data_IF_829276846610
#
_entry.id   IF_829276846610
#
_cell.length_a   1.000
_cell.length_b   1.000
_cell.length_c   1.000
_cell.angle_alpha   90.00
_cell.angle_beta   90.00
_cell.angle_gamma   90.00
#
_symmetry.space_group_name_H-M   'P 1'
#
loop_
_entity.id
_entity.type
_entity.pdbx_description
1 polymer ?
#
# COMPACT_ATOMS: atom_id res chain seq x y z
N UNK A 1 5.86 -7.35 -5.32
CA UNK A 1 6.42 -7.37 -7.01
C UNK A 1 6.15 -8.74 -7.57
N UNK A 2 5.54 -8.78 -8.77
CA UNK A 2 5.55 -10.19 -9.29
C UNK A 2 6.55 -10.45 -10.39
N UNK A 3 7.49 -11.43 -10.05
CA UNK A 3 8.76 -11.69 -10.67
C UNK A 3 8.31 -12.01 -11.65
N UNK A 4 9.50 -11.90 -12.28
CA UNK A 4 9.58 -12.43 -13.50
C UNK A 4 9.68 -13.91 -14.21
N UNK A 5 10.05 -15.27 -13.01
CA UNK A 5 10.05 -16.59 -12.52
C UNK A 5 8.43 -16.90 -12.11
N UNK A 6 7.64 -15.80 -11.98
CA UNK A 6 6.12 -16.46 -11.77
C UNK A 6 5.89 -16.05 -10.30
N UNK A 7 6.85 -15.83 -9.37
CA UNK A 7 6.57 -15.93 -7.69
C UNK A 7 6.21 -14.14 -7.54
N UNK A 8 5.10 -14.35 -6.59
CA UNK A 8 4.89 -12.97 -6.02
C UNK A 8 5.18 -12.75 -4.74
N UNK A 9 6.49 -11.79 -4.35
CA UNK A 9 6.50 -11.92 -3.13
C UNK A 9 6.21 -10.01 -2.53
N UNK A 10 6.17 -10.01 -1.36
CA UNK A 10 5.68 -8.19 -0.61
C UNK A 10 7.23 -7.86 -0.71
N UNK A 11 7.04 -6.19 -1.57
CA UNK A 11 7.79 -5.64 -1.13
C UNK A 11 8.12 -4.70 0.40
N UNK A 12 6.94 -4.19 0.07
CA UNK A 12 6.50 -3.54 1.29
C UNK A 12 4.89 -3.26 1.64
N UNK A 13 4.18 -2.96 2.83
CA UNK A 13 3.21 -2.00 2.59
C UNK A 13 2.89 -0.89 3.78
N UNK A 14 1.80 -0.31 3.83
CA UNK A 14 1.23 0.57 4.69
C UNK A 14 -0.20 0.28 5.28
N UNK A 15 -0.58 1.07 5.91
CA UNK A 15 -1.88 0.71 6.43
C UNK A 15 -2.46 2.73 7.16
N UNK A 16 -4.00 2.91 6.70
CA UNK A 16 -4.46 3.68 7.09
C UNK A 16 -5.78 3.37 7.74
N UNK A 17 -5.92 4.05 8.94
CA UNK A 17 -7.58 4.32 9.65
C UNK A 17 -8.15 5.41 8.70
N UNK A 18 -9.40 5.53 7.79
CA UNK A 18 -9.35 6.43 7.28
C UNK A 18 -10.07 7.59 8.13
N UNK A 19 -10.31 7.35 9.12
CA UNK A 19 -10.86 8.42 10.01
C UNK A 19 -10.09 9.15 10.63
N UNK A 20 -9.04 9.14 10.62
CA UNK A 20 -7.55 9.94 10.89
C UNK A 20 -6.94 10.71 9.61
N UNK A 21 -7.31 11.01 8.20
CA UNK A 21 -7.22 10.99 7.01
C UNK A 21 -6.48 12.60 7.00
N UNK A 22 -7.04 13.76 7.99
CA UNK A 22 -6.47 14.66 8.32
C UNK A 22 -5.14 14.40 8.28
N UNK A 23 -4.05 15.46 7.40
CA UNK A 23 -3.12 16.04 7.08
C UNK A 23 -2.27 16.52 7.78
N UNK A 24 -1.15 16.76 7.81
CA UNK A 24 -0.12 18.05 8.81
C UNK A 24 0.27 18.11 7.46
N UNK A 25 -0.02 19.56 6.36
CA UNK A 25 0.22 20.09 5.60
C UNK A 25 1.55 20.56 6.12
N UNK A 26 2.62 21.21 6.85
CA UNK A 26 3.48 21.57 7.03
C UNK A 26 4.76 20.35 7.17
N UNK A 27 4.08 18.67 7.16
CA UNK A 27 5.38 17.81 7.78
C UNK A 27 5.24 17.20 6.41
N UNK A 28 3.93 16.92 5.94
CA UNK A 28 3.61 15.85 4.61
C UNK A 28 3.96 16.11 3.29
N UNK A 29 4.83 15.25 2.42
CA UNK A 29 5.36 14.92 1.15
C UNK A 29 4.82 14.26 0.60
N UNK A 30 4.82 13.99 -1.10
CA UNK A 30 4.43 13.42 -1.88
C UNK A 30 4.55 11.85 -1.39
N UNK A 31 5.40 11.80 -1.11
CA UNK A 31 5.94 9.98 -0.28
C UNK A 31 5.67 9.95 0.83
N UNK A 32 5.66 10.85 1.44
CA UNK A 32 5.23 10.49 3.49
C UNK A 32 4.27 11.55 3.41
N UNK A 33 2.64 10.74 3.51
CA UNK A 33 1.25 11.66 3.99
C UNK A 33 1.49 11.43 5.64
N UNK A 34 1.30 12.33 6.49
CA UNK A 34 1.77 12.42 7.52
C UNK A 34 0.45 12.83 8.30
N UNK A 35 -0.31 12.04 9.28
CA UNK A 35 -1.79 12.47 9.17
C UNK A 35 -1.06 13.91 10.87
N UNK A 36 -2.33 14.22 11.04
CA UNK A 36 -2.24 15.09 12.21
C UNK A 36 -2.40 14.81 13.37
N UNK A 37 -3.17 13.33 13.63
CA UNK A 37 -3.54 12.64 14.62
C UNK A 37 -4.31 13.41 15.74
N UNK A 38 -4.58 14.54 15.58
CA UNK A 38 -5.52 15.23 16.61
C UNK A 38 -7.22 14.41 16.22
N UNK A 39 -7.37 14.62 17.72
CA UNK A 39 -8.75 14.15 18.05
C UNK A 39 -9.59 15.11 17.23
N UNK A 40 -9.50 16.63 17.11
CA UNK A 40 -10.75 17.20 16.42
C UNK A 40 -10.65 17.32 15.23
N UNK A 41 -9.57 16.61 14.54
CA UNK A 41 -9.42 16.02 12.86
C UNK A 41 -9.96 15.11 12.18
N UNK A 42 -10.48 13.77 13.69
CA UNK A 42 -11.15 12.82 13.41
C UNK A 42 -12.71 12.99 12.93
N UNK A 43 -12.62 12.32 11.77
CA UNK A 43 -13.88 12.71 10.77
C UNK A 43 -14.41 11.16 9.90
N UNK A 44 -15.49 10.61 10.35
CA UNK A 44 -15.43 9.17 9.87
C UNK A 44 -15.75 9.72 8.30
N UNK A 45 -15.34 8.45 7.62
CA UNK A 45 -16.18 8.22 5.74
C UNK A 45 -17.09 8.59 5.64
N UNK A 46 -18.07 9.54 5.33
CA UNK A 46 -19.38 9.81 4.32
C UNK A 46 -19.91 8.77 3.88
N UNK A 47 -20.94 8.10 3.83
CA UNK A 47 -21.57 6.78 3.86
C UNK A 47 -21.81 7.14 2.02
N UNK A 48 -21.30 6.14 1.01
CA UNK A 48 -21.63 6.47 -0.09
C UNK A 48 -21.23 7.46 -1.03
N UNK A 49 -20.09 8.17 -0.78
CA UNK A 49 -19.16 9.57 -1.30
C UNK A 49 -18.04 8.46 -0.94
N UNK A 50 -17.07 9.30 -2.23
CA UNK A 50 -15.17 9.27 -2.27
C UNK A 50 -14.72 10.08 -1.23
N UNK A 51 -14.27 10.17 -0.82
CA UNK A 51 -13.30 11.03 0.08
C UNK A 51 -11.53 10.67 -0.16
N UNK A 52 -11.23 11.80 -0.48
CA UNK A 52 -9.62 11.34 -1.02
C UNK A 52 -8.93 10.89 0.23
N UNK A 53 -8.03 9.83 0.06
CA UNK A 53 -7.13 9.42 1.30
C UNK A 53 -5.81 8.97 1.01
N UNK A 54 -4.77 9.39 1.57
CA UNK A 54 -3.28 9.07 0.86
C UNK A 54 -2.90 8.21 2.26
N UNK A 55 -2.45 7.15 2.12
CA UNK A 55 -1.80 5.85 2.47
C UNK A 55 -0.52 6.20 2.45
N UNK A 56 0.48 5.99 3.43
CA UNK A 56 2.08 6.07 3.79
C UNK A 56 2.25 4.29 2.58
N UNK A 57 2.99 3.96 1.63
CA UNK A 57 3.77 2.85 1.98
C UNK A 57 4.98 2.97 1.95
N UNK A 58 5.37 2.57 3.19
CA UNK A 58 6.37 2.57 4.63
C UNK A 58 7.80 2.41 3.54
N UNK A 59 8.77 3.14 3.98
CA UNK A 59 10.20 2.87 3.79
C UNK A 59 10.29 1.97 3.11
N UNK A 60 11.16 2.05 1.85
CA UNK A 60 12.05 0.75 1.44
C UNK A 60 12.81 0.81 0.12
N UNK A 61 13.68 -0.07 -0.19
CA UNK A 61 14.67 -0.24 -1.25
C UNK A 61 14.82 -1.32 -2.08
N UNK A 62 14.54 -1.46 -3.02
CA UNK A 62 13.83 -2.90 -4.01
C UNK A 62 14.03 -2.75 -5.11
N UNK A 63 14.75 -3.29 -5.77
CA UNK A 63 15.18 -3.29 -7.20
C UNK A 63 14.14 -4.31 -8.30
N UNK A 64 13.34 -3.80 -8.90
CA UNK A 64 12.44 -4.38 -9.73
C UNK A 64 13.28 -4.36 -11.43
N UNK A 65 13.51 -6.09 -11.53
CA UNK A 65 14.03 -6.45 -13.09
C UNK A 65 13.40 -6.17 -14.20
N UNK A 66 14.19 -6.32 -15.09
CA UNK A 66 13.42 -6.35 -16.50
C UNK A 66 12.46 -7.44 -16.07
N UNK A 67 11.08 -7.68 -17.01
CA UNK A 67 9.99 -8.75 -16.48
C UNK A 67 9.13 -8.47 -15.31
N UNK A 68 10.32 -8.14 -14.64
CA UNK A 68 9.06 -7.43 -13.06
C UNK A 68 7.89 -6.80 -13.32
N UNK A 69 6.75 -7.17 -12.59
CA UNK A 69 5.83 -5.93 -12.58
C UNK A 69 5.20 -5.99 -11.16
N UNK A 70 4.97 -4.79 -10.92
CA UNK A 70 4.08 -4.00 -9.59
C UNK A 70 2.86 -4.47 -9.76
N UNK A 71 2.49 -4.92 -8.34
CA UNK A 71 1.11 -4.98 -7.96
C UNK A 71 0.91 -4.42 -6.41
N UNK A 72 -0.18 -3.59 -6.62
CA UNK A 72 -0.80 -2.95 -5.47
C UNK A 72 -2.17 -3.97 -5.12
N UNK A 73 -2.27 -4.10 -3.85
CA UNK A 73 -3.15 -4.70 -3.23
C UNK A 73 -3.45 -3.70 -2.38
N UNK A 74 -5.13 -4.01 -2.10
CA UNK A 74 -5.85 -3.11 -1.53
C UNK A 74 -7.30 -3.56 -0.70
N UNK A 75 -6.69 -3.78 0.94
CA UNK A 75 -7.68 -4.69 1.65
C UNK A 75 -7.61 -3.93 2.78
N UNK A 76 -9.07 -4.28 3.18
CA UNK A 76 -9.61 -3.97 4.60
C UNK A 76 -8.07 -4.81 5.52
N UNK A 77 -7.64 -4.26 6.74
CA UNK A 77 -6.56 -4.91 7.82
C UNK A 77 -7.40 -6.27 8.04
N UNK A 78 -6.41 -7.09 8.11
CA UNK A 78 -6.72 -8.72 8.35
C UNK A 78 -5.45 -9.29 8.00
N UNK A 79 -4.42 -9.71 9.47
CA UNK A 79 -3.43 -10.59 9.37
C UNK A 79 -2.43 -10.65 8.57
N UNK A 80 -2.08 -10.10 7.72
CA UNK A 80 -1.02 -9.52 6.85
C UNK A 80 0.59 -9.06 7.75
N UNK A 81 0.58 -9.01 8.78
CA UNK A 81 1.75 -8.94 9.48
C UNK A 81 1.36 -9.29 10.75
N UNK A 82 2.58 -10.31 11.47
CA UNK A 82 2.64 -10.89 12.68
C UNK A 82 2.24 -10.42 13.85
N UNK A 83 2.70 -9.22 13.87
CA UNK A 83 2.30 -8.38 15.03
C UNK A 83 0.74 -7.31 15.35
N UNK A 84 0.37 -7.21 14.23
CA UNK A 84 -0.59 -5.88 13.86
C UNK A 84 -2.10 -6.49 14.35
N UNK A 85 -2.87 -6.14 15.54
CA UNK A 85 -3.84 -6.06 14.64
C UNK A 85 -5.16 -4.55 14.89
N UNK A 86 -6.15 -4.62 14.34
CA UNK A 86 -7.06 -3.40 14.62
C UNK A 86 -8.15 -3.97 14.69
N UNK A 87 -9.17 -2.77 15.47
CA UNK A 87 -10.05 -2.75 15.68
C UNK A 87 -10.87 -2.77 14.62
N UNK A 88 -11.44 -3.92 13.71
CA UNK A 88 -12.78 -3.89 12.72
C UNK A 88 -14.37 -3.17 13.31
N UNK A 89 -14.67 -2.51 12.04
CA UNK A 89 -16.10 -1.76 12.39
C UNK A 89 -16.84 -3.22 12.52
N UNK A 90 -18.12 -2.82 13.01
CA UNK A 90 -19.11 -4.17 13.13
C UNK A 90 -19.98 -4.03 11.81
N UNK A 91 -20.18 -4.97 11.40
CA UNK A 91 -21.16 -4.91 9.84
C UNK A 91 -20.03 -5.33 8.78
N UNK A 92 -20.23 -5.53 7.80
CA UNK A 92 -19.58 -6.17 6.68
C UNK A 92 -19.72 -4.56 5.65
N UNK A 93 -18.70 -4.28 5.61
CA UNK A 93 -18.41 -3.53 4.77
C UNK A 93 -18.44 -3.45 3.29
N UNK A 94 -18.83 -2.40 2.57
CA UNK A 94 -18.40 -2.41 1.30
C UNK A 94 -17.45 -1.07 0.97
N UNK A 95 -16.38 -1.78 0.14
CA UNK A 95 -15.04 -0.49 0.20
C UNK A 95 -15.19 -0.65 -1.19
N UNK A 96 -15.30 0.91 -2.01
CA UNK A 96 -15.00 1.07 -3.46
C UNK A 96 -13.90 2.16 -3.43
N UNK A 97 -12.60 1.99 -4.42
CA UNK A 97 -11.55 2.42 -4.72
C UNK A 97 -11.91 3.17 -6.10
N UNK A 98 -11.82 4.54 -6.10
CA UNK A 98 -11.83 4.98 -7.45
C UNK A 98 -10.91 5.48 -8.49
N UNK A 99 -11.32 4.85 -10.07
CA UNK A 99 -9.88 4.94 -10.54
C UNK A 99 -10.47 5.32 -12.17
N UNK A 100 -11.52 6.75 -11.66
CA UNK A 100 -11.77 7.45 -13.33
C UNK A 100 -10.85 8.70 -13.35
N UNK A 101 -11.42 9.51 -14.25
CA UNK A 101 -10.64 10.86 -14.85
C UNK A 101 -11.21 11.60 -13.74
N UNK A 102 -12.12 11.73 -13.00
CA UNK A 102 -12.30 12.79 -12.10
C UNK A 102 -12.23 12.32 -11.17
N UNK A 103 -11.64 11.02 -10.58
CA UNK A 103 -10.91 10.46 -9.19
C UNK A 103 -9.91 9.48 -9.44
N UNK A 104 -8.67 10.15 -10.03
CA UNK A 104 -7.48 9.24 -10.50
C UNK A 104 -7.11 9.35 -9.04
N UNK A 105 -6.93 7.67 -8.08
CA UNK A 105 -6.14 6.81 -7.42
C UNK A 105 -5.04 6.69 -8.20
N UNK A 106 -4.19 7.13 -7.15
CA UNK A 106 -2.05 6.93 -8.05
C UNK A 106 -1.96 6.38 -6.65
N UNK A 107 -0.34 5.69 -7.22
CA UNK A 107 0.47 5.59 -6.39
C UNK A 107 1.69 6.27 -6.41
N UNK A 108 2.36 6.81 -5.42
CA UNK A 108 3.97 7.70 -6.20
C UNK A 108 5.16 6.78 -5.58
N UNK A 109 5.96 6.25 -6.44
CA UNK A 109 7.00 5.44 -6.04
C UNK A 109 8.68 6.69 -6.33
N UNK A 110 9.35 6.09 -5.90
CA UNK A 110 10.57 6.84 -5.80
C UNK A 110 11.53 6.18 -6.62
N UNK A 111 11.64 6.95 -7.51
CA UNK A 111 12.50 6.01 -8.85
C UNK A 111 13.92 6.33 -8.42
N UNK A 112 15.16 5.69 -8.21
CA UNK A 112 16.56 6.30 -8.04
C UNK A 112 17.25 5.50 -9.31
N UNK A 113 17.58 6.19 -10.27
CA UNK A 113 18.68 5.86 -11.33
C UNK A 113 19.84 5.75 -11.05
N UNK A 114 20.37 4.91 -12.35
CA UNK A 114 22.07 4.57 -12.39
C UNK A 114 22.38 3.34 -11.38
N UNK A 115 21.46 2.54 -10.89
CA UNK A 115 22.21 1.05 -10.23
C UNK A 115 21.78 0.15 -11.30
N UNK A 116 23.15 -0.50 -10.97
CA UNK A 116 23.08 -2.25 -11.65
C UNK A 116 23.19 -2.67 -10.57
N UNK A 117 21.98 -3.52 -10.66
CA UNK A 117 21.75 -4.88 -9.77
C UNK A 117 22.40 -5.78 -9.80
N UNK A 118 22.88 -7.10 -8.93
CA UNK A 118 23.32 -8.24 -9.12
C UNK A 118 21.97 -9.05 -9.79
N UNK A 119 22.23 -9.46 -11.17
CA UNK A 119 21.71 -10.22 -12.27
C UNK A 119 20.74 -11.43 -11.22
N UNK A 120 20.71 -11.86 -9.84
CA UNK A 120 20.22 -13.10 -10.07
C UNK A 120 19.41 -12.39 -9.04
N UNK A 121 18.00 -13.34 -9.01
CA UNK A 121 17.03 -12.52 -8.22
C UNK A 121 17.39 -13.24 -7.02
N UNK A 122 16.66 -12.42 -5.20
CA UNK A 122 17.11 -13.03 -3.89
C UNK A 122 15.97 -14.15 -4.00
N UNK A 123 16.65 -15.13 -3.12
CA UNK A 123 15.83 -16.21 -2.34
C UNK A 123 14.47 -16.21 -1.95
N UNK A 124 13.72 -16.64 -2.91
CA UNK A 124 12.25 -16.71 -2.17
C UNK A 124 11.29 -17.58 -1.26
N UNK A 125 12.08 -17.01 -0.15
CA UNK A 125 12.21 -17.94 1.15
C UNK A 125 11.65 -17.47 2.19
N UNK A 126 12.04 -15.34 2.40
CA UNK A 126 12.29 -15.26 3.63
C UNK A 126 10.94 -14.94 4.51
N UNK A 127 11.58 -15.26 5.92
CA UNK A 127 10.29 -15.45 6.80
C UNK A 127 9.61 -13.71 6.91
N UNK A 128 8.25 -13.88 6.72
CA UNK A 128 7.09 -12.55 6.22
C UNK A 128 6.86 -12.24 5.36
N UNK A 129 7.58 -12.66 4.50
CA UNK A 129 7.73 -12.41 3.00
C UNK A 129 6.98 -13.91 2.20
N UNK A 130 5.17 -13.06 1.69
CA UNK A 130 4.60 -14.19 0.98
C UNK A 130 6.65 -14.90 -0.06
N UNK A 131 5.97 -15.86 -0.62
CA UNK A 131 6.37 -16.57 -1.66
C UNK A 131 5.74 -17.56 -2.20
N UNK A 132 4.70 -16.97 -3.36
CA UNK A 132 3.97 -18.21 -4.10
C UNK A 132 4.16 -17.83 -4.97
N UNK A 133 2.88 -18.61 -5.80
CA UNK A 133 2.71 -18.34 -7.67
C UNK A 133 1.72 -17.37 -7.50
N UNK A 134 1.74 -16.64 -8.59
CA UNK A 134 1.09 -15.86 -8.51
C UNK A 134 -0.52 -16.59 -9.53
N UNK A 135 -1.52 -15.60 -8.89
CA UNK A 135 -2.96 -15.92 -9.04
C UNK A 135 -3.21 -14.88 -10.11
N UNK A 136 -3.80 -14.92 -11.17
CA UNK A 136 -4.39 -13.69 -11.61
C UNK A 136 -5.39 -12.89 -10.57
N UNK A 137 -5.50 -11.37 -10.77
CA UNK A 137 -6.32 -10.85 -10.13
C UNK A 137 -7.31 -10.69 -10.30
N UNK A 138 -8.85 -11.14 -9.64
CA UNK A 138 -9.97 -10.98 -10.02
C UNK A 138 -10.55 -9.55 -10.31
#
# INVERSE_FOLDING_TARGET
EVRPDGKEVLVQSGWMRTSVRALDPARSTELQPLPTMLEADAAPLPAGEFSPVRIEIYPFAHVFRAGSQLRLIVTAPGGDRIAWAFDSLPGTPTNEVARSVGRPSSVALPVVPGITPPAALPACHLRGQPCRDVVSAS
#
